data_IF_546488955978
#
_entry.id   IF_546488955978
#
_cell.length_a   1.000
_cell.length_b   1.000
_cell.length_c   1.000
_cell.angle_alpha   90.00
_cell.angle_beta   90.00
_cell.angle_gamma   90.00
#
_symmetry.space_group_name_H-M   'P 1'
#
loop_
_entity.id
_entity.type
_entity.pdbx_description
1 polymer ?
#
# COMPACT_ATOMS: atom_id res chain seq x y z
N UNK A 1 -10.95 -18.55 3.06
CA UNK A 1 -10.24 -18.41 2.96
C UNK A 1 -9.47 -17.25 1.81
N UNK A 2 -8.59 -16.30 2.03
CA UNK A 2 -8.18 -15.09 1.69
C UNK A 2 -7.46 -15.35 0.38
N UNK A 3 -7.71 -15.38 -0.91
CA UNK A 3 -7.37 -15.43 -2.28
C UNK A 3 -6.84 -13.63 -2.66
N UNK A 4 -5.26 -13.82 -3.01
CA UNK A 4 -4.71 -12.58 -3.64
C UNK A 4 -5.37 -12.35 -4.97
N UNK A 5 -5.63 -11.63 -5.49
CA UNK A 5 -6.41 -10.76 -6.70
C UNK A 5 -5.30 -10.23 -7.60
N UNK A 6 -5.07 -9.59 -6.86
CA UNK A 6 -3.60 -8.33 -7.78
C UNK A 6 -3.18 -7.45 -6.51
N UNK A 7 -1.80 -7.11 -6.93
CA UNK A 7 -1.55 -5.93 -6.15
C UNK A 7 -1.83 -4.31 -6.72
N UNK A 8 -1.69 -3.24 -6.12
CA UNK A 8 -2.16 -1.82 -6.46
C UNK A 8 -0.90 -1.30 -5.88
N UNK A 9 0.20 -0.91 -6.61
CA UNK A 9 1.31 -0.05 -6.24
C UNK A 9 1.51 1.08 -6.99
N UNK A 10 1.59 2.60 -6.16
CA UNK A 10 1.61 3.56 -6.01
C UNK A 10 3.35 3.94 -5.50
N UNK A 11 4.22 4.60 -6.90
CA UNK A 11 5.72 4.56 -6.06
C UNK A 11 5.08 6.30 -4.93
N UNK A 12 5.78 6.47 -4.54
CA UNK A 12 6.43 8.00 -3.54
C UNK A 12 6.87 8.59 -4.34
N UNK A 13 6.50 9.67 -4.54
CA UNK A 13 6.45 10.86 -5.01
C UNK A 13 6.88 12.56 -4.70
N UNK A 14 7.94 12.75 -4.66
CA UNK A 14 7.88 14.34 -4.12
C UNK A 14 8.28 15.23 -5.29
N UNK A 15 7.70 16.67 -4.89
CA UNK A 15 7.23 17.70 -5.67
C UNK A 15 7.79 18.95 -4.71
N UNK A 16 8.40 20.07 -5.74
CA UNK A 16 8.21 21.48 -5.57
C UNK A 16 6.87 21.87 -6.41
N UNK A 17 5.88 22.96 -5.05
CA UNK A 17 4.89 23.46 -5.38
C UNK A 17 5.11 24.77 -4.85
N UNK A 18 5.21 26.06 -6.01
CA UNK A 18 4.80 27.45 -5.75
C UNK A 18 3.83 27.60 -5.99
N UNK A 19 2.63 28.40 -4.87
CA UNK A 19 1.42 29.19 -5.61
C UNK A 19 0.61 29.02 -4.05
N UNK A 20 -1.00 29.69 -4.45
CA UNK A 20 -1.88 29.92 -3.50
C UNK A 20 -2.49 28.58 -2.81
N UNK A 21 -2.74 29.79 -1.78
CA UNK A 21 -3.89 28.02 -0.88
C UNK A 21 -4.33 27.24 -1.26
N UNK A 22 -5.39 27.83 -2.30
CA UNK A 22 -6.77 27.23 -3.19
C UNK A 22 -5.85 26.01 -4.07
N UNK A 23 -4.45 26.09 -5.06
CA UNK A 23 -3.41 25.28 -5.02
C UNK A 23 -2.96 24.49 -4.88
N UNK A 24 -2.39 24.64 -3.87
CA UNK A 24 -2.30 23.76 -2.04
C UNK A 24 -3.54 22.64 -1.84
N UNK A 25 -4.82 22.98 -1.93
CA UNK A 25 -5.82 21.86 -1.54
C UNK A 25 -5.93 21.23 -2.68
N UNK A 26 -5.69 21.80 -4.05
CA UNK A 26 -6.13 20.83 -4.80
C UNK A 26 -5.37 19.88 -5.17
N UNK A 27 -4.18 19.95 -4.45
CA UNK A 27 -2.33 19.01 -5.10
C UNK A 27 -3.33 18.18 -3.47
N UNK A 28 -3.52 18.56 -2.23
CA UNK A 28 -4.01 17.78 -1.18
C UNK A 28 -4.81 16.36 -1.66
N UNK A 29 -5.79 17.09 -2.67
CA UNK A 29 -6.97 16.30 -2.67
C UNK A 29 -6.35 14.73 -4.04
N UNK A 30 -5.14 15.19 -4.61
CA UNK A 30 -4.84 14.60 -5.63
C UNK A 30 -4.01 13.73 -4.33
N UNK A 31 -3.98 13.57 -3.36
CA UNK A 31 -3.25 12.78 -2.31
C UNK A 31 -1.44 13.10 -1.92
N UNK A 32 -1.54 14.29 -2.45
CA UNK A 32 -0.10 15.00 -1.68
C UNK A 32 -0.12 15.37 -0.39
N UNK A 33 0.65 15.87 0.61
CA UNK A 33 1.01 15.99 1.58
C UNK A 33 1.94 16.97 1.85
N UNK A 34 1.95 18.28 2.79
CA UNK A 34 2.84 18.97 2.77
C UNK A 34 3.83 18.63 3.34
N UNK A 35 5.33 17.71 3.25
CA UNK A 35 6.67 17.46 4.06
C UNK A 35 7.17 18.95 4.38
N UNK A 36 7.41 20.08 3.34
CA UNK A 36 8.64 20.99 4.08
C UNK A 36 7.92 22.56 3.36
N UNK A 37 8.76 23.30 3.99
CA UNK A 37 8.01 24.86 3.13
C UNK A 37 7.09 25.50 3.65
N UNK A 38 6.98 26.84 3.48
CA UNK A 38 6.26 27.85 4.09
C UNK A 38 5.78 29.31 2.61
N UNK A 39 4.93 30.04 2.99
CA UNK A 39 4.38 31.15 2.73
C UNK A 39 4.90 31.38 0.97
N UNK A 40 3.96 30.31 0.48
CA UNK A 40 3.56 29.75 -1.22
C UNK A 40 4.51 29.07 -1.55
N UNK A 41 5.28 28.82 -0.74
CA UNK A 41 6.39 27.40 -2.05
C UNK A 41 6.80 26.26 -0.96
N UNK A 42 6.25 25.23 -1.26
CA UNK A 42 5.72 23.93 -0.33
C UNK A 42 6.90 22.72 -1.30
N UNK A 43 7.09 22.23 -0.10
CA UNK A 43 7.75 20.88 -0.49
C UNK A 43 6.44 19.77 -0.06
N UNK A 44 5.66 19.12 -1.64
CA UNK A 44 4.86 18.11 -1.60
C UNK A 44 5.70 16.87 -1.55
N UNK A 45 5.16 15.52 -0.89
CA UNK A 45 5.20 13.99 -1.20
C UNK A 45 3.90 13.47 -0.93
N UNK A 46 3.63 12.40 -2.15
CA UNK A 46 3.18 11.54 -2.02
C UNK A 46 3.38 10.34 -1.58
N UNK A 47 2.96 9.55 -0.77
CA UNK A 47 3.84 8.59 0.07
C UNK A 47 3.41 6.94 -0.73
N UNK A 48 4.04 6.55 -0.78
CA UNK A 48 4.30 5.13 -1.70
C UNK A 48 2.52 4.13 -1.04
N UNK A 49 1.97 3.82 -2.13
CA UNK A 49 1.19 2.91 -1.56
C UNK A 49 1.15 1.02 -2.22
N UNK A 50 1.25 0.47 -1.15
CA UNK A 50 1.04 -0.94 -1.85
C UNK A 50 -0.10 -1.75 -1.24
N UNK A 51 -1.17 -1.80 -1.86
CA UNK A 51 -2.53 -2.86 -1.68
C UNK A 51 -2.59 -3.82 -2.22
N UNK A 52 -2.96 -4.83 -1.43
CA UNK A 52 -3.24 -6.18 -1.85
C UNK A 52 -4.73 -6.08 -2.09
N UNK A 53 -5.42 -6.45 -2.96
CA UNK A 53 -6.79 -6.79 -3.21
C UNK A 53 -6.75 -8.28 -2.75
N UNK A 54 -8.08 -8.96 -1.92
CA UNK A 54 -7.98 -9.81 -1.87
C UNK A 54 -9.51 -10.62 -1.62
N UNK A 55 -9.44 -11.42 -2.06
CA UNK A 55 -11.02 -11.81 -2.05
C UNK A 55 -11.36 -13.24 -0.82
N UNK A 56 -12.61 -12.69 0.04
CA UNK A 56 -12.77 -14.06 0.52
C UNK A 56 -13.71 -15.24 0.21
N UNK A 57 -13.11 -16.39 -0.05
CA UNK A 57 -13.68 -17.44 -0.91
C UNK A 57 -14.52 -18.17 -0.58
N UNK A 58 -15.10 -17.57 0.80
CA UNK A 58 -16.69 -18.05 1.56
C UNK A 58 -17.77 -17.29 1.32
N UNK A 59 -17.39 -15.58 1.19
CA UNK A 59 -18.63 -14.80 1.11
C UNK A 59 -18.37 -13.68 -0.35
N UNK A 60 -17.60 -14.28 -0.80
CA UNK A 60 -17.07 -13.43 -2.05
C UNK A 60 -16.54 -12.38 -1.83
N UNK A 61 -16.49 -11.74 -0.75
CA UNK A 61 -16.19 -10.17 -0.45
C UNK A 61 -14.92 -10.19 -0.62
N UNK A 62 -15.04 -9.12 -1.50
CA UNK A 62 -13.44 -8.13 -1.56
C UNK A 62 -12.66 -7.01 -0.59
N UNK A 63 -11.65 -7.72 -0.47
CA UNK A 63 -11.07 -6.60 0.99
C UNK A 63 -9.74 -6.10 0.42
N UNK A 64 -9.64 -4.67 0.28
CA UNK A 64 -8.40 -3.99 -0.04
C UNK A 64 -7.46 -3.58 1.17
N UNK A 65 -6.50 -4.42 1.20
CA UNK A 65 -5.48 -4.42 2.64
C UNK A 65 -4.23 -3.73 2.32
N UNK A 66 -3.76 -2.61 3.08
CA UNK A 66 -2.41 -2.13 2.91
C UNK A 66 -1.47 -3.42 3.42
N UNK A 67 -0.50 -3.94 2.16
CA UNK A 67 0.38 -4.53 2.68
C UNK A 67 1.71 -4.20 3.01
N UNK A 68 2.10 -2.79 2.43
CA UNK A 68 3.44 -2.27 3.56
C UNK A 68 4.42 -2.89 4.81
N UNK A 69 3.46 -3.23 5.59
CA UNK A 69 4.11 -3.82 7.15
C UNK A 69 4.58 -5.41 6.65
N UNK A 70 3.94 -5.88 6.04
CA UNK A 70 3.91 -7.55 5.47
C UNK A 70 4.96 -7.36 4.39
N UNK A 71 4.92 -6.88 3.84
CA UNK A 71 6.52 -6.73 3.27
C UNK A 71 7.60 -6.67 3.63
N UNK A 72 7.65 -5.43 4.70
CA UNK A 72 8.44 -5.30 5.57
C UNK A 72 9.21 -6.50 5.93
N UNK A 73 7.89 -7.12 6.92
CA UNK A 73 8.06 -7.68 7.61
C UNK A 73 9.26 -9.59 7.02
N UNK A 74 8.19 -10.04 6.16
CA UNK A 74 8.39 -11.18 5.35
C UNK A 74 9.96 -10.79 4.35
N UNK A 75 10.09 -9.67 3.75
CA UNK A 75 11.26 -9.56 3.09
C UNK A 75 12.46 -9.03 3.66
N UNK A 76 12.32 -8.27 5.03
CA UNK A 76 13.30 -7.91 5.78
C UNK A 76 13.63 -6.37 5.40
N UNK A 77 13.00 -5.51 4.49
CA UNK A 77 13.13 -4.63 3.86
C UNK A 77 12.39 -3.14 4.34
N UNK A 78 13.13 -2.27 4.14
CA UNK A 78 12.51 -0.79 4.45
C UNK A 78 11.80 -0.60 3.72
N UNK A 79 12.46 -0.39 2.23
CA UNK A 79 11.66 -0.18 1.24
C UNK A 79 10.71 -0.63 0.69
N UNK A 80 9.73 -0.54 0.50
CA UNK A 80 8.59 -1.35 -0.40
C UNK A 80 8.73 -1.08 -1.47
N UNK A 81 8.59 -1.94 -2.38
CA UNK A 81 8.82 -1.58 -4.16
C UNK A 81 7.77 -2.71 -5.02
N UNK A 82 7.23 -2.31 -6.33
CA UNK A 82 5.74 -3.23 -7.23
C UNK A 82 6.58 -4.10 -7.06
N UNK A 83 7.94 -4.26 -7.27
CA UNK A 83 8.25 -6.25 -6.92
C UNK A 83 8.00 -6.51 -5.92
N UNK A 84 8.06 -6.07 -4.71
CA UNK A 84 8.41 -7.11 -3.24
C UNK A 84 6.58 -7.15 -3.57
N UNK A 85 5.71 -6.62 -3.45
CA UNK A 85 4.53 -6.43 -3.56
C UNK A 85 3.84 -7.66 -4.49
N UNK A 86 4.00 -7.92 -6.13
CA UNK A 86 3.89 -9.14 -6.40
C UNK A 86 4.65 -9.88 -5.99
N UNK A 87 6.06 -10.20 -5.61
CA UNK A 87 6.23 -11.02 -5.17
C UNK A 87 5.21 -11.89 -3.91
N UNK A 88 4.83 -11.03 -3.03
CA UNK A 88 3.89 -11.24 -1.67
C UNK A 88 2.53 -12.00 -1.96
N UNK A 89 1.65 -11.36 -3.71
CA UNK A 89 1.05 -11.61 -4.33
C UNK A 89 1.18 -12.98 -4.93
N UNK A 90 1.97 -13.11 -5.71
CA UNK A 90 2.52 -14.52 -6.16
C UNK A 90 2.22 -15.39 -5.23
N UNK A 91 3.26 -15.42 -3.85
CA UNK A 91 3.23 -16.45 -2.78
C UNK A 91 2.21 -16.40 -2.15
N UNK A 92 0.61 -15.58 -2.06
CA UNK A 92 -0.30 -16.46 -1.64
C UNK A 92 -1.03 -16.84 -3.02
N UNK A 93 -0.98 -16.65 -4.37
CA UNK A 93 -1.72 -16.92 -4.88
C UNK A 93 -1.15 -18.36 -5.10
N UNK A 94 -0.02 -19.11 -4.99
CA UNK A 94 0.63 -20.00 -5.02
C UNK A 94 0.68 -21.19 -4.41
N UNK A 95 -0.11 -20.41 -3.20
CA UNK A 95 -0.45 -21.35 -2.13
C UNK A 95 0.77 -21.71 -0.51
N UNK A 96 1.79 -20.72 -0.97
CA UNK A 96 3.04 -20.68 -0.16
C UNK A 96 2.73 -20.01 0.90
N UNK A 97 1.98 -19.23 1.06
CA UNK A 97 1.94 -17.89 2.25
C UNK A 97 0.52 -17.79 2.18
N UNK A 98 -0.29 -17.64 3.32
CA UNK A 98 -1.82 -17.71 3.76
C UNK A 98 -2.25 -16.24 4.14
N UNK A 99 -3.59 -15.39 3.76
CA UNK A 99 -3.42 -14.35 4.03
C UNK A 99 -4.82 -13.92 5.04
N UNK A 100 -4.61 -13.59 6.19
CA UNK A 100 -5.81 -13.02 7.08
C UNK A 100 -6.11 -11.64 6.84
N UNK A 101 -7.13 -11.46 7.11
CA UNK A 101 -7.59 -9.85 7.58
C UNK A 101 -8.60 -10.00 8.48
N UNK A 102 -8.33 -8.96 9.63
CA UNK A 102 -8.98 -8.50 10.50
C UNK A 102 -8.98 -7.27 10.40
N UNK A 103 -10.80 -6.33 10.36
CA UNK A 103 -11.10 -4.63 10.58
C UNK A 103 -9.91 -4.28 11.79
N UNK A 104 -9.49 -4.83 12.69
CA UNK A 104 -8.58 -4.25 13.63
C UNK A 104 -7.19 -4.51 13.60
N UNK A 105 -6.25 -5.86 13.33
CA UNK A 105 -5.50 -6.04 12.93
C UNK A 105 -5.01 -5.81 11.93
N UNK A 106 -5.46 -5.72 10.40
CA UNK A 106 -5.01 -5.72 9.36
C UNK A 106 -4.80 -6.35 8.82
N UNK A 107 -4.10 -6.68 7.60
CA UNK A 107 -3.55 -7.86 6.91
C UNK A 107 -2.16 -8.95 7.98
N UNK A 108 -2.75 -9.82 7.64
CA UNK A 108 -1.27 -10.51 8.18
C UNK A 108 -0.86 -11.58 6.99
N UNK A 109 -0.13 -11.93 6.51
CA UNK A 109 0.20 -13.11 6.07
C UNK A 109 1.44 -13.99 6.41
N UNK A 110 1.43 -15.52 6.72
CA UNK A 110 1.92 -16.06 6.61
C UNK A 110 2.36 -17.80 5.97
N UNK A 111 3.30 -17.71 6.49
CA UNK A 111 3.74 -19.84 5.88
C UNK A 111 2.49 -20.51 6.04
N UNK A 112 2.10 -21.15 4.60
CA UNK A 112 0.90 -22.57 5.03
C UNK A 112 2.01 -23.48 5.69
N UNK A 113 0.87 -23.53 7.11
CA UNK A 113 1.06 -25.14 7.83
C UNK A 113 1.12 -26.30 6.99
N UNK A 114 1.92 -27.02 7.33
CA UNK A 114 2.62 -28.04 6.39
C UNK A 114 1.47 -29.77 7.04
#
# INVERSE_FOLDING_TARGET
MLKAIRGIYNSSNQMYFQGKKAGLKKKEKEGYRVVGGSNGTYILAQLAEAIILLEDEETGKTIMADAKDEIRRIYNVERVTEKKLNMLVESIQSGKMEAFYTDEEGLRVEPKAK
#
